data_IF_055553930018
#
_entry.id   IF_055553930018
#
_cell.length_a   1.000
_cell.length_b   1.000
_cell.length_c   1.000
_cell.angle_alpha   90.00
_cell.angle_beta   90.00
_cell.angle_gamma   90.00
#
_symmetry.space_group_name_H-M   'P 1'
#
loop_
_entity.id
_entity.type
_entity.pdbx_description
1 polymer ?
#
# COMPACT_ATOMS: atom_id res chain seq x y z
N UNK A 1 -13.25 14.70 -5.33
CA UNK A 1 -12.78 13.93 -4.96
C UNK A 1 -12.72 13.57 -3.67
N UNK A 2 -12.83 12.45 -2.92
CA UNK A 2 -13.40 12.10 -1.69
C UNK A 2 -11.82 12.39 -0.58
N UNK A 3 -11.94 13.01 0.56
CA UNK A 3 -10.75 12.95 0.99
C UNK A 3 -10.13 11.82 1.92
N UNK A 4 -8.79 11.33 1.46
CA UNK A 4 -8.26 10.28 2.15
C UNK A 4 -8.52 10.25 3.39
N UNK A 5 -8.83 9.51 4.52
CA UNK A 5 -8.93 8.58 5.56
C UNK A 5 -7.52 8.08 5.91
N UNK A 6 -7.26 8.75 7.01
CA UNK A 6 -5.51 8.34 8.02
C UNK A 6 -5.71 6.64 8.08
N UNK A 7 -4.62 6.09 7.77
CA UNK A 7 -4.26 5.01 8.17
C UNK A 7 -4.01 4.70 9.75
N UNK A 8 -4.45 3.74 10.30
CA UNK A 8 -4.30 3.15 11.77
C UNK A 8 -3.54 2.35 11.59
N UNK A 9 -2.93 1.96 13.35
CA UNK A 9 -2.42 0.46 13.55
C UNK A 9 -2.84 -0.51 12.95
N UNK A 10 -3.88 -0.59 13.09
CA UNK A 10 -5.08 -1.77 13.28
C UNK A 10 -5.34 -2.50 11.77
N UNK A 11 -5.06 -0.99 10.77
CA UNK A 11 -5.27 -0.98 9.19
C UNK A 11 -3.68 -2.01 8.75
N UNK A 12 -2.31 -1.53 9.45
CA UNK A 12 -1.16 -1.76 9.37
C UNK A 12 -1.03 -3.39 9.42
N UNK A 13 -1.01 -3.99 10.92
CA UNK A 13 -1.27 -5.04 11.33
C UNK A 13 -2.41 -5.93 10.49
N UNK A 14 -3.23 -5.74 10.11
CA UNK A 14 -3.72 -6.50 9.09
C UNK A 14 -3.73 -6.61 7.85
N UNK A 15 -2.93 -5.49 7.28
CA UNK A 15 -2.11 -5.86 5.99
C UNK A 15 -0.48 -6.82 6.09
N UNK A 16 -0.18 -6.46 7.34
CA UNK A 16 0.86 -7.28 7.37
C UNK A 16 0.83 -8.85 7.95
N UNK A 17 -0.51 -9.16 8.36
CA UNK A 17 -1.01 -10.38 8.53
C UNK A 17 -1.52 -11.04 7.09
N UNK A 18 -2.31 -10.02 6.20
CA UNK A 18 -2.49 -10.50 5.04
C UNK A 18 -1.48 -10.85 4.10
N UNK A 19 -0.77 -9.91 4.32
CA UNK A 19 0.67 -10.12 3.01
C UNK A 19 1.61 -10.89 2.98
N UNK A 20 2.50 -10.73 4.20
CA UNK A 20 3.29 -10.95 5.31
C UNK A 20 3.06 -12.46 6.19
N UNK A 21 2.17 -12.58 6.48
CA UNK A 21 1.85 -13.88 6.89
C UNK A 21 2.03 -13.87 8.65
N UNK A 22 2.79 -12.38 8.77
CA UNK A 22 3.14 -12.15 9.79
C UNK A 22 2.54 -10.94 10.93
N UNK A 23 1.58 -11.22 11.89
CA UNK A 23 0.99 -9.94 12.48
C UNK A 23 2.16 -9.35 13.32
N UNK A 24 1.93 -8.14 13.44
CA UNK A 24 2.67 -6.94 14.32
C UNK A 24 2.01 -7.07 15.69
N UNK A 25 2.81 -6.89 16.57
CA UNK A 25 2.85 -6.19 17.46
C UNK A 25 2.67 -4.95 17.87
N UNK A 26 1.59 -4.22 18.71
CA UNK A 26 0.66 -3.27 18.98
C UNK A 26 1.69 -2.16 18.63
N UNK A 27 2.86 -1.88 19.17
CA UNK A 27 4.16 -1.06 18.98
C UNK A 27 4.51 -0.44 17.90
N UNK A 28 5.04 -1.74 17.35
CA UNK A 28 5.43 -1.77 15.96
C UNK A 28 4.57 -1.20 14.91
N UNK A 29 3.03 -1.59 15.04
CA UNK A 29 2.04 -1.25 14.16
C UNK A 29 1.90 0.10 14.47
N UNK A 30 1.46 0.32 15.38
CA UNK A 30 1.69 2.31 15.79
C UNK A 30 3.38 2.61 15.11
N UNK A 31 3.94 2.51 15.39
CA UNK A 31 5.30 3.26 15.06
C UNK A 31 5.20 2.93 13.23
N UNK A 32 4.86 2.11 12.67
CA UNK A 32 5.00 1.87 11.16
C UNK A 32 3.33 2.65 10.64
N UNK A 33 2.51 2.50 11.48
CA UNK A 33 1.01 3.69 10.88
C UNK A 33 1.53 5.50 10.85
N UNK A 34 2.37 5.97 11.62
CA UNK A 34 3.23 7.18 11.88
C UNK A 34 3.71 7.55 10.66
N UNK A 35 4.54 6.39 10.57
CA UNK A 35 5.56 6.36 9.03
C UNK A 35 4.86 6.46 7.85
N UNK A 36 3.89 5.57 7.31
CA UNK A 36 3.53 5.37 6.53
C UNK A 36 2.57 6.16 6.21
N UNK A 37 1.75 7.21 7.07
CA UNK A 37 0.68 7.86 6.87
C UNK A 37 1.48 9.09 5.93
N UNK A 38 2.72 9.75 6.66
CA UNK A 38 3.87 10.40 5.67
C UNK A 38 3.73 10.32 4.44
N UNK A 39 4.19 8.94 4.18
CA UNK A 39 4.56 8.76 2.75
C UNK A 39 3.15 8.90 1.98
N UNK A 40 1.84 8.31 2.92
CA UNK A 40 0.80 8.39 1.74
C UNK A 40 0.09 9.83 1.54
N UNK A 41 0.63 10.74 2.61
CA UNK A 41 0.15 12.29 2.44
C UNK A 41 1.23 12.44 1.32
N UNK A 42 2.38 12.36 1.05
CA UNK A 42 3.04 12.76 -0.07
C UNK A 42 2.72 12.05 -1.67
N UNK A 43 1.81 11.37 -1.69
CA UNK A 43 0.99 9.82 -2.71
C UNK A 43 -0.30 11.00 -3.29
N UNK A 44 -0.79 11.91 -2.17
CA UNK A 44 -2.17 12.06 -2.23
C UNK A 44 -2.09 13.07 -3.55
N UNK A 45 -0.50 14.03 -4.02
CA UNK A 45 -0.90 14.78 -4.54
C UNK A 45 -0.65 14.14 -6.22
N UNK A 46 -0.49 12.85 -6.15
CA UNK A 46 -0.45 12.32 -7.53
C UNK A 46 -2.17 11.20 -8.06
N UNK A 47 -2.84 11.49 -6.96
CA UNK A 47 -4.52 11.48 -7.09
C UNK A 47 -4.94 12.28 -7.89
N UNK A 48 -4.54 13.78 -8.07
CA UNK A 48 -5.12 14.91 -8.27
C UNK A 48 -4.47 15.35 -9.51
N UNK A 49 -4.12 14.13 -10.09
CA UNK A 49 -3.42 14.25 -11.44
C UNK A 49 -4.23 14.00 -12.77
N UNK A 50 -4.69 14.55 -13.38
CA UNK A 50 -5.70 14.39 -14.45
C UNK A 50 -5.39 12.93 -15.16
N UNK A 51 -5.69 12.06 -14.69
CA UNK A 51 -5.50 10.41 -15.34
C UNK A 51 -6.69 10.25 -16.31
N UNK A 52 -7.32 10.57 -15.87
CA UNK A 52 -8.80 10.06 -16.90
C UNK A 52 -8.56 9.47 -18.01
N UNK A 53 -7.69 9.78 -18.89
CA UNK A 53 -7.88 9.38 -20.53
C UNK A 53 -6.21 9.01 -20.64
N UNK A 54 -5.85 8.59 -19.35
CA UNK A 54 -4.22 8.17 -19.89
C UNK A 54 -4.06 7.09 -19.90
N UNK A 55 -3.25 5.74 -21.32
CA UNK A 55 -3.37 4.46 -20.61
C UNK A 55 -2.13 4.14 -19.82
N UNK A 56 -2.23 3.56 -18.87
CA UNK A 56 -1.42 2.92 -17.94
C UNK A 56 0.04 2.25 -18.79
N UNK A 57 1.65 2.79 -18.36
CA UNK A 57 2.62 2.14 -18.69
C UNK A 57 2.06 0.40 -18.99
N UNK A 58 2.18 0.27 -20.07
CA UNK A 58 2.95 -1.31 -19.81
C UNK A 58 4.38 -1.85 -19.56
N UNK A 59 4.15 -2.96 -18.68
CA UNK A 59 5.17 -3.23 -17.44
C UNK A 59 5.39 -4.72 -17.79
N UNK A 60 6.02 -5.20 -18.55
CA UNK A 60 6.83 -6.58 -18.89
C UNK A 60 7.07 -7.05 -17.66
N UNK A 61 5.43 -7.71 -17.06
CA UNK A 61 6.10 -8.79 -15.63
C UNK A 61 6.47 -10.33 -15.94
N UNK A 62 7.84 -11.06 -16.17
CA UNK A 62 7.96 -12.12 -16.47
C UNK A 62 6.91 -13.09 -14.76
N UNK A 63 5.90 -13.85 -16.13
CA UNK A 63 5.17 -14.77 -15.07
C UNK A 63 6.35 -15.93 -14.40
N UNK A 64 7.41 -15.25 -13.28
CA UNK A 64 7.55 -16.73 -12.40
C UNK A 64 6.70 -18.01 -12.48
N UNK A 65 7.20 -18.74 -13.84
CA UNK A 65 6.17 -20.07 -13.75
C UNK A 65 7.11 -20.43 -12.27
N UNK A 66 5.81 -21.23 -11.47
CA UNK A 66 5.73 -22.04 -10.90
C UNK A 66 5.78 -23.25 -11.76
N UNK A 67 7.72 -23.87 -11.17
CA UNK A 67 8.07 -25.32 -11.40
C UNK A 67 7.11 -25.84 -10.58
N UNK A 68 5.77 -26.78 -11.41
CA UNK A 68 5.39 -27.83 -10.69
C UNK A 68 6.47 -29.12 -10.52
N UNK A 69 6.86 -29.35 -9.97
CA UNK A 69 7.53 -30.63 -10.36
C UNK A 69 6.68 -31.94 -9.11
#
# INVERSE_FOLDING_TARGET
>A
MAERRKITAATVSAVAAEIAGHPLDDDRASAYADIYESILQAMDQLRKLPLKDIEPAVVFCPQVGRHRD
#
